data_IF_223994618683
#
_entry.id   IF_223994618683
#
_cell.length_a   1.000
_cell.length_b   1.000
_cell.length_c   1.000
_cell.angle_alpha   90.00
_cell.angle_beta   90.00
_cell.angle_gamma   90.00
#
_symmetry.space_group_name_H-M   'P 1'
#
loop_
_entity.id
_entity.type
_entity.pdbx_description
1 polymer ?
#
# COMPACT_ATOMS: atom_id res chain seq x y z
N UNK A 1 -1.09 18.84 2.53
CA UNK A 1 -2.83 17.73 2.46
C UNK A 1 -3.18 17.47 1.63
N UNK A 2 -3.10 16.29 0.87
CA UNK A 2 -3.14 15.92 0.22
C UNK A 2 -4.73 16.04 -0.78
N UNK A 3 -5.43 15.76 0.64
CA UNK A 3 -7.15 16.30 0.71
C UNK A 3 -7.24 17.36 0.98
N UNK A 4 -8.68 17.95 0.22
CA UNK A 4 -9.04 18.82 0.11
C UNK A 4 -9.68 18.61 1.26
N UNK A 5 -9.94 19.81 2.05
CA UNK A 5 -10.37 20.08 3.38
C UNK A 5 -11.05 21.73 3.49
N UNK A 6 -12.40 21.88 3.13
CA UNK A 6 -13.59 20.90 3.48
C UNK A 6 -13.35 19.48 2.22
N UNK A 7 -13.92 18.73 1.91
CA UNK A 7 -14.40 17.82 1.17
C UNK A 7 -14.86 18.46 -0.14
N UNK A 8 -14.48 18.45 -1.15
CA UNK A 8 -14.96 18.91 -2.36
C UNK A 8 -15.93 17.82 -3.17
N UNK A 9 -17.09 18.16 -3.59
CA UNK A 9 -18.21 17.37 -4.72
C UNK A 9 -17.68 16.40 -5.38
N UNK A 10 -16.46 16.82 -6.16
CA UNK A 10 -15.54 15.96 -7.35
C UNK A 10 -13.95 15.87 -6.10
N UNK A 11 -14.60 13.92 -6.42
CA UNK A 11 -13.21 13.43 -5.74
C UNK A 11 -11.60 13.86 -6.10
N UNK A 12 -10.74 14.47 -5.89
CA UNK A 12 -9.45 14.31 -6.24
C UNK A 12 -9.02 13.24 -6.52
N UNK A 13 -8.90 12.77 -7.66
CA UNK A 13 -8.34 11.83 -8.24
C UNK A 13 -6.59 11.50 -8.44
N UNK A 14 -5.99 10.57 -7.31
CA UNK A 14 -5.00 10.65 -7.00
C UNK A 14 -4.10 9.86 -8.27
N UNK A 15 -2.88 10.98 -8.31
CA UNK A 15 -2.11 9.94 -9.79
C UNK A 15 -0.34 10.35 -9.15
N UNK A 16 0.56 10.17 -10.46
CA UNK A 16 1.68 10.63 -10.33
C UNK A 16 2.44 11.45 -9.12
N UNK A 17 1.64 12.57 -9.31
CA UNK A 17 2.19 13.93 -8.69
C UNK A 17 1.73 13.79 -7.29
N UNK A 18 1.12 12.81 -6.61
CA UNK A 18 0.36 13.22 -5.34
C UNK A 18 1.20 11.94 -4.73
N UNK A 19 2.06 11.22 -5.64
CA UNK A 19 2.59 10.05 -4.49
C UNK A 19 3.65 10.26 -3.49
N UNK A 20 4.77 11.38 -3.69
CA UNK A 20 5.37 11.55 -2.43
C UNK A 20 4.74 11.88 -1.24
N UNK A 21 3.78 13.12 -1.28
CA UNK A 21 2.62 13.50 -0.54
C UNK A 21 1.33 12.39 0.07
N UNK A 22 1.23 11.24 -0.43
CA UNK A 22 0.33 10.78 0.14
C UNK A 22 1.18 9.41 0.75
N UNK A 23 2.54 8.93 0.69
CA UNK A 23 2.97 8.22 1.05
C UNK A 23 4.00 9.02 2.52
N UNK A 24 4.11 10.35 2.66
CA UNK A 24 4.17 10.71 3.80
C UNK A 24 2.77 11.66 4.50
N UNK A 25 1.98 11.18 4.16
CA UNK A 25 1.25 11.79 4.78
C UNK A 25 0.72 11.04 6.10
N UNK A 26 0.82 9.63 6.27
CA UNK A 26 0.42 9.17 7.47
C UNK A 26 -0.79 8.40 7.50
N UNK A 27 -1.33 8.47 6.60
CA UNK A 27 -2.67 8.30 6.89
C UNK A 27 -2.85 6.64 6.44
N UNK A 28 -4.14 6.04 6.45
CA UNK A 28 -3.93 4.61 6.56
C UNK A 28 -4.15 4.16 5.54
N UNK A 29 -5.17 5.04 4.55
CA UNK A 29 -5.75 5.14 3.15
C UNK A 29 -5.66 6.46 2.32
N UNK A 30 -5.52 5.62 1.13
CA UNK A 30 -5.75 6.57 0.27
C UNK A 30 -6.52 6.09 -1.31
N UNK A 31 -7.96 7.43 -1.16
CA UNK A 31 -8.65 7.14 -2.79
C UNK A 31 -9.14 8.21 -2.97
N UNK A 32 -9.32 8.67 -4.69
CA UNK A 32 -9.53 7.28 -5.54
C UNK A 32 -8.32 7.26 -6.95
N UNK A 33 -8.39 6.38 -7.78
CA UNK A 33 -7.63 6.38 -8.57
C UNK A 33 -7.78 6.22 -9.86
N UNK A 34 -7.33 6.48 -11.18
CA UNK A 34 -7.74 5.90 -12.02
C UNK A 34 -7.57 4.47 -12.35
N UNK A 35 -8.29 3.74 -13.16
CA UNK A 35 -7.84 2.02 -12.96
C UNK A 35 -6.71 2.17 -14.21
N UNK A 36 -5.57 1.60 -14.13
CA UNK A 36 -4.42 1.35 -14.77
C UNK A 36 -3.47 2.46 -14.62
N UNK A 37 -3.99 3.44 -14.13
CA UNK A 37 -3.06 4.71 -13.68
C UNK A 37 -1.66 3.97 -12.79
N UNK A 38 -0.03 5.28 -13.93
CA UNK A 38 0.92 4.40 -13.32
C UNK A 38 1.46 4.60 -11.78
N UNK A 39 0.53 5.45 -11.07
CA UNK A 39 0.67 5.34 -9.53
C UNK A 39 0.04 4.28 -9.15
N UNK A 40 -0.56 3.76 -9.38
CA UNK A 40 -0.55 1.89 -9.12
C UNK A 40 0.46 1.46 -8.87
N UNK A 41 1.16 1.22 -10.59
CA UNK A 41 2.01 0.47 -10.02
C UNK A 41 3.99 1.17 -9.64
N UNK A 42 3.57 1.83 -9.52
CA UNK A 42 4.36 2.75 -8.42
C UNK A 42 4.17 2.55 -7.14
N UNK A 43 2.93 2.70 -6.41
CA UNK A 43 2.47 1.81 -5.72
C UNK A 43 3.13 0.26 -5.08
N UNK A 44 2.65 -0.21 -6.17
CA UNK A 44 2.96 -1.69 -5.92
C UNK A 44 4.63 -2.16 -5.65
N UNK A 45 5.45 -1.11 -6.49
CA UNK A 45 6.87 -1.40 -6.66
C UNK A 45 7.33 -0.99 -5.02
N UNK A 46 7.37 0.01 -4.51
CA UNK A 46 7.53 0.78 -3.38
C UNK A 46 7.03 1.04 -2.32
N UNK A 47 5.70 0.92 -2.03
CA UNK A 47 5.47 0.46 -0.87
C UNK A 47 4.77 -0.99 -0.76
N UNK A 48 3.84 -1.73 -1.57
CA UNK A 48 3.49 -2.79 -1.50
C UNK A 48 4.79 -4.34 -1.52
N UNK A 49 5.71 -3.48 -2.48
CA UNK A 49 6.99 -4.50 -3.10
C UNK A 49 6.69 -5.57 -3.18
N UNK A 50 5.79 -5.75 -4.32
CA UNK A 50 4.90 -6.65 -4.69
C UNK A 50 5.97 -6.80 -6.57
N UNK A 51 6.07 -7.65 -6.69
CA UNK A 51 6.66 -8.58 -8.04
C UNK A 51 5.58 -8.54 -8.92
N UNK A 52 5.71 -8.01 -10.16
CA UNK A 52 4.80 -7.99 -11.36
C UNK A 52 4.16 -9.76 -11.44
N UNK A 53 2.72 -9.66 -11.41
CA UNK A 53 1.66 -10.85 -11.41
C UNK A 53 2.12 -11.30 -10.35
N UNK A 54 2.55 -11.03 -9.44
CA UNK A 54 2.91 -11.61 -7.52
C UNK A 54 1.42 -11.28 -6.73
N UNK A 55 1.41 -11.56 -5.46
CA UNK A 55 0.82 -11.50 -4.57
C UNK A 55 1.58 -10.39 -3.60
N UNK A 56 0.88 -9.52 -2.88
CA UNK A 56 1.76 -8.94 -1.86
C UNK A 56 2.66 -9.83 -0.65
N UNK A 57 3.78 -9.40 -0.65
CA UNK A 57 4.12 -10.31 0.49
C UNK A 57 3.24 -9.66 1.70
N UNK A 58 3.33 -10.68 2.37
CA UNK A 58 3.17 -10.38 3.61
C UNK A 58 2.93 -11.47 4.57
N UNK A 59 2.67 -11.71 6.07
CA UNK A 59 3.43 -12.91 7.33
C UNK A 59 2.52 -13.93 6.54
N UNK A 60 1.47 -13.36 5.42
CA UNK A 60 0.88 -15.31 4.79
C UNK A 60 1.63 -16.04 3.89
N UNK A 61 2.80 -15.29 3.59
CA UNK A 61 3.77 -16.25 2.55
C UNK A 61 4.87 -16.86 3.55
N UNK A 62 4.55 -18.40 3.59
CA UNK A 62 5.40 -19.05 3.84
C UNK A 62 6.12 -19.83 3.18
N UNK A 63 6.61 -19.46 1.98
CA UNK A 63 7.64 -20.41 1.30
C UNK A 63 9.12 -19.79 1.27
N UNK A 64 9.76 -20.54 1.30
CA UNK A 64 11.50 -20.14 1.38
C UNK A 64 11.81 -19.31 0.55
N UNK A 65 11.96 -17.92 0.85
CA UNK A 65 12.78 -16.96 0.05
C UNK A 65 14.41 -17.14 -0.95
N UNK A 66 14.33 -17.91 -1.77
CA UNK A 66 15.04 -18.15 -3.13
C UNK A 66 15.27 -16.85 -3.88
N UNK A 67 16.62 -17.00 -4.82
CA UNK A 67 16.45 -16.09 -5.97
C UNK A 67 15.54 -15.87 -6.99
N UNK A 68 14.72 -17.29 -6.96
CA UNK A 68 13.90 -17.76 -8.18
C UNK A 68 12.70 -18.02 -7.61
N UNK A 69 12.31 -18.06 -6.58
CA UNK A 69 11.33 -18.79 -6.02
C UNK A 69 10.34 -17.15 -5.33
N UNK A 70 9.15 -17.27 -5.48
CA UNK A 70 8.34 -16.37 -4.72
C UNK A 70 7.85 -17.09 -3.74
N UNK A 71 8.37 -16.09 -2.36
CA UNK A 71 7.76 -17.23 -0.84
C UNK A 71 6.32 -16.94 -0.91
N UNK A 72 5.82 -16.51 -2.02
CA UNK A 72 4.33 -16.03 -1.76
C UNK A 72 3.65 -17.46 -2.73
N UNK A 73 4.61 -18.00 -2.91
CA UNK A 73 3.44 -19.62 -3.99
C UNK A 73 3.74 -20.65 -3.11
N UNK A 74 3.62 -20.36 -1.56
CA UNK A 74 3.37 -21.30 -0.45
C UNK A 74 2.21 -20.62 0.45
N UNK A 75 1.39 -20.53 1.02
CA UNK A 75 0.96 -19.84 1.71
C UNK A 75 0.65 -20.69 3.25
N UNK A 76 0.83 -19.58 4.25
CA UNK A 76 0.42 -20.07 5.61
C UNK A 76 -0.69 -19.29 6.43
N UNK A 77 -0.93 -19.08 7.75
CA UNK A 77 -1.98 -18.55 8.52
C UNK A 77 -1.93 -17.03 7.93
N UNK A 78 -3.53 -16.78 7.23
CA UNK A 78 -3.56 -15.87 6.77
C UNK A 78 -3.86 -14.88 7.99
N UNK A 79 -4.77 -15.23 9.27
CA UNK A 79 -5.12 -15.06 10.05
C UNK A 79 -3.93 -13.97 11.13
N UNK A 80 -2.68 -14.45 10.38
CA UNK A 80 -1.29 -13.45 11.21
C UNK A 80 -1.42 -11.83 10.49
N UNK A 81 -1.33 -11.33 11.36
CA UNK A 81 -1.05 -9.72 10.96
C UNK A 81 0.20 -9.48 11.82
N UNK A 82 1.11 -8.72 11.26
CA UNK A 82 1.88 -8.13 11.77
C UNK A 82 2.37 -7.04 10.71
N UNK A 83 2.79 -5.61 11.86
CA UNK A 83 2.91 -4.11 10.96
C UNK A 83 3.95 -4.59 10.35
N UNK A 84 4.61 -3.79 9.11
CA UNK A 84 5.38 -3.77 7.54
C UNK A 84 5.63 -2.10 8.65
N UNK A 85 6.68 -1.90 7.65
CA UNK A 85 7.31 -0.70 7.76
C UNK A 85 6.70 1.17 7.50
N UNK A 86 5.22 0.77 6.57
CA UNK A 86 4.26 2.03 6.27
C UNK A 86 3.28 1.68 7.41
N UNK A 87 2.97 0.52 8.04
CA UNK A 87 2.22 0.65 9.47
C UNK A 87 2.54 1.59 10.46
N UNK A 88 3.78 1.34 10.58
CA UNK A 88 4.79 1.78 11.66
C UNK A 88 4.84 3.83 11.80
N UNK A 89 4.33 3.99 10.25
CA UNK A 89 4.40 5.26 10.29
C UNK A 89 2.83 5.74 9.91
N UNK A 90 1.91 4.95 10.51
CA UNK A 90 0.64 5.43 10.70
C UNK A 90 0.46 6.34 12.21
N UNK A 91 -0.10 7.66 12.74
CA UNK A 91 -0.17 8.43 13.32
C UNK A 91 -1.77 7.92 13.85
N UNK A 92 -1.63 7.21 14.45
CA UNK A 92 -2.66 6.67 15.52
C UNK A 92 -3.07 8.19 16.53
N UNK A 93 -3.00 9.36 16.22
CA UNK A 93 -3.76 10.03 17.11
C UNK A 93 -5.37 10.03 17.33
N UNK A 94 -5.08 9.35 18.41
CA UNK A 94 -6.42 9.04 18.96
C UNK A 94 -7.70 9.35 18.87
N UNK A 95 -9.06 8.62 17.89
CA UNK A 95 -10.32 9.15 17.99
C UNK A 95 -10.98 8.41 18.66
N UNK A 96 -11.01 8.23 19.65
CA UNK A 96 -12.33 7.63 20.22
C UNK A 96 -13.18 8.97 20.95
#
# INVERSE_FOLDING_TARGET
>A
MVWDSPPMLEPHILNMTDFDQMTESGMPFARQFRQGDAVLDKIDSRILKRRYYKAVPGAWCSGKRRWWMDPCSQWGNADIVRPGPQAEKIDVESEI
#
